data_IF_394734828621
#
_entry.id   IF_394734828621
#
_cell.length_a   1.000
_cell.length_b   1.000
_cell.length_c   1.000
_cell.angle_alpha   90.00
_cell.angle_beta   90.00
_cell.angle_gamma   90.00
#
_symmetry.space_group_name_H-M   'P 1'
#
loop_
_entity.id
_entity.type
_entity.pdbx_description
1 polymer ?
#
# COMPACT_ATOMS: atom_id res chain seq x y z
N UNK A 1 -23.89 -6.14 10.21
CA UNK A 1 -23.22 -6.11 11.56
C UNK A 1 -23.10 -4.56 11.56
N UNK A 2 -23.65 -3.79 11.90
CA UNK A 2 -23.54 -2.18 12.47
C UNK A 2 -22.95 -2.25 13.60
N UNK A 3 -22.07 -2.21 13.90
CA UNK A 3 -21.55 -1.68 16.07
C UNK A 3 -22.27 -0.90 16.38
N UNK A 4 -23.38 -0.69 17.38
CA UNK A 4 -24.06 0.70 17.72
C UNK A 4 -23.77 1.35 18.31
N UNK A 5 -21.97 1.09 19.01
CA UNK A 5 -21.07 1.88 19.57
C UNK A 5 -19.90 1.43 19.33
N UNK A 6 -18.95 2.46 18.91
CA UNK A 6 -17.71 2.69 18.60
C UNK A 6 -16.74 1.87 20.24
N UNK A 7 -16.28 0.41 19.83
CA UNK A 7 -15.77 0.40 20.98
C UNK A 7 -13.97 1.04 21.03
N UNK A 8 -14.28 2.30 21.73
CA UNK A 8 -13.04 3.25 22.24
C UNK A 8 -12.41 2.91 23.04
N UNK A 9 -11.34 1.72 22.46
CA UNK A 9 -10.85 0.67 23.37
C UNK A 9 -10.90 -1.12 23.17
N UNK A 10 -10.21 -1.84 23.45
CA UNK A 10 -9.97 -3.14 23.46
C UNK A 10 -9.47 -3.93 22.46
N UNK A 11 -10.21 -5.14 21.53
CA UNK A 11 -9.82 -5.53 20.46
C UNK A 11 -9.22 -4.56 19.63
N UNK A 12 -9.97 -3.34 19.10
CA UNK A 12 -9.48 -2.49 18.21
C UNK A 12 -8.13 -1.72 18.28
N UNK A 13 -7.30 -2.06 19.35
CA UNK A 13 -5.72 -2.03 19.27
C UNK A 13 -5.36 -2.67 19.15
N UNK A 14 -5.65 -3.78 18.72
CA UNK A 14 -5.44 -5.27 18.32
C UNK A 14 -5.16 -5.36 16.60
N UNK A 15 -6.41 -5.17 16.54
CA UNK A 15 -6.51 -4.67 15.24
C UNK A 15 -5.63 -3.63 14.09
N UNK A 16 -5.87 -2.46 15.37
CA UNK A 16 -4.70 -1.44 14.47
C UNK A 16 -2.99 -1.86 14.63
N UNK A 17 -2.82 -2.63 15.66
CA UNK A 17 -1.05 -3.02 15.49
C UNK A 17 -1.34 -3.88 14.22
N UNK A 18 -2.09 -4.70 14.05
CA UNK A 18 -2.15 -5.66 12.81
C UNK A 18 -1.62 -4.63 11.41
N UNK A 19 -2.72 -3.97 11.26
CA UNK A 19 -3.17 -2.72 10.27
C UNK A 19 -1.70 -1.87 10.00
N UNK A 20 -1.01 -1.28 11.59
CA UNK A 20 0.08 -0.68 11.26
C UNK A 20 1.25 -1.55 10.47
N UNK A 21 1.15 -2.79 11.00
CA UNK A 21 2.04 -4.00 10.84
C UNK A 21 2.06 -4.11 8.70
N UNK A 22 0.92 -4.32 8.55
CA UNK A 22 0.62 -4.51 7.39
C UNK A 22 0.60 -2.96 6.33
N UNK A 23 0.10 -2.11 6.79
CA UNK A 23 0.82 -0.57 6.15
C UNK A 23 2.19 -0.55 6.32
N UNK A 24 2.95 -0.94 6.94
CA UNK A 24 4.62 -0.80 7.21
C UNK A 24 5.16 -1.14 6.10
N UNK A 25 4.90 -2.34 5.93
CA UNK A 25 4.77 -3.45 4.94
C UNK A 25 4.68 -2.76 3.42
N UNK A 26 3.29 -2.59 3.55
CA UNK A 26 2.89 -1.95 1.80
C UNK A 26 3.36 -0.72 1.51
N UNK A 27 2.98 -0.14 2.22
CA UNK A 27 3.49 1.27 2.02
C UNK A 27 4.94 1.83 2.11
N UNK A 28 5.67 1.17 3.06
CA UNK A 28 7.39 1.18 3.20
C UNK A 28 7.90 0.63 2.28
N UNK A 29 7.61 -0.50 1.44
CA UNK A 29 8.11 -1.31 0.23
C UNK A 29 7.62 -0.04 -1.01
N UNK A 30 6.51 0.49 -1.39
CA UNK A 30 6.42 1.56 -1.99
C UNK A 30 7.54 2.62 -1.78
N UNK A 31 7.43 3.30 -1.27
CA UNK A 31 8.44 4.04 -0.81
C UNK A 31 9.74 4.23 -0.72
N UNK A 32 10.09 2.97 0.00
CA UNK A 32 11.56 2.65 -0.42
C UNK A 32 11.70 2.15 -2.14
N UNK A 33 10.59 1.73 -2.95
CA UNK A 33 11.04 1.59 -4.24
C UNK A 33 11.64 2.63 -5.10
N UNK A 34 11.99 4.20 -4.42
CA UNK A 34 12.11 5.76 -4.62
C UNK A 34 14.04 5.15 -4.74
N UNK A 35 14.28 4.28 -3.74
CA UNK A 35 15.45 3.95 -3.63
C UNK A 35 16.40 3.64 -4.79
N UNK A 36 15.40 2.14 -5.59
CA UNK A 36 15.80 1.88 -6.71
C UNK A 36 16.35 2.72 -8.05
N UNK A 37 15.14 3.70 -7.86
CA UNK A 37 14.95 4.44 -8.86
C UNK A 37 16.22 5.26 -9.61
N UNK A 38 17.37 5.26 -8.90
CA UNK A 38 19.03 5.45 -9.76
C UNK A 38 19.09 4.28 -10.20
N UNK A 39 18.65 3.17 -9.91
CA UNK A 39 19.51 1.60 -10.37
C UNK A 39 19.01 1.39 -11.80
N UNK A 40 17.30 2.05 -11.71
CA UNK A 40 16.52 1.31 -12.17
C UNK A 40 16.89 2.08 -13.92
N UNK A 41 17.80 3.33 -13.25
CA UNK A 41 17.84 4.04 -15.07
C UNK A 41 18.90 3.89 -15.26
N UNK A 42 20.02 3.27 -14.47
CA UNK A 42 21.23 2.35 -15.00
C UNK A 42 21.05 1.36 -15.86
N UNK A 43 20.01 0.66 -15.28
CA UNK A 43 19.76 -0.88 -15.43
C UNK A 43 18.99 -1.11 -17.12
N UNK A 44 18.06 0.18 -17.09
CA UNK A 44 17.14 -0.13 -18.30
C UNK A 44 17.82 1.02 -19.25
N UNK A 45 18.80 1.77 -18.70
CA UNK A 45 18.92 2.75 -20.01
C UNK A 45 18.38 4.25 -20.49
N UNK A 46 16.91 4.04 -19.36
CA UNK A 46 16.45 4.73 -19.61
C UNK A 46 16.29 6.50 -18.66
N UNK A 47 15.49 7.32 -19.39
CA UNK A 47 15.58 8.70 -18.46
C UNK A 47 14.27 8.55 -17.28
N UNK A 48 14.60 9.46 -16.30
CA UNK A 48 14.19 9.83 -15.12
C UNK A 48 12.74 9.95 -15.35
N UNK A 49 12.68 10.60 -16.31
CA UNK A 49 11.05 10.83 -16.79
C UNK A 49 10.31 9.29 -16.69
N UNK A 50 10.45 9.19 -17.60
CA UNK A 50 10.04 7.12 -17.88
C UNK A 50 10.14 6.45 -16.89
N UNK A 51 11.14 6.60 -15.58
CA UNK A 51 11.54 5.92 -14.52
C UNK A 51 9.99 6.27 -13.86
N UNK A 52 9.84 7.91 -13.85
CA UNK A 52 8.58 8.39 -12.65
C UNK A 52 7.53 8.33 -13.12
N UNK A 53 7.27 7.77 -15.07
CA UNK A 53 6.21 7.15 -14.85
C UNK A 53 5.07 5.86 -14.02
N UNK A 54 6.60 5.45 -13.82
CA UNK A 54 5.70 3.72 -12.98
C UNK A 54 5.37 4.32 -11.89
N UNK A 55 6.00 4.95 -10.91
CA UNK A 55 4.93 5.67 -9.23
C UNK A 55 3.93 6.43 -9.64
N UNK A 56 4.18 7.32 -10.59
CA UNK A 56 2.94 7.99 -11.04
C UNK A 56 1.39 7.54 -11.90
N UNK A 57 2.03 6.17 -12.75
CA UNK A 57 0.48 5.01 -12.83
C UNK A 57 0.39 4.66 -11.46
N UNK A 58 0.51 4.21 -10.57
CA UNK A 58 0.55 3.15 -9.61
C UNK A 58 -0.54 4.41 -8.50
N UNK A 59 0.11 5.53 -8.26
CA UNK A 59 -1.21 6.33 -7.93
C UNK A 59 -2.01 6.94 -8.69
N UNK A 60 -1.74 6.95 -10.10
CA UNK A 60 -3.28 7.07 -10.54
C UNK A 60 -3.88 6.01 -10.68
N UNK A 61 -3.35 4.90 -10.91
CA UNK A 61 -4.39 3.73 -10.45
C UNK A 61 -4.97 3.50 -9.15
N UNK A 62 -4.21 3.70 -7.96
CA UNK A 62 -4.33 3.48 -6.43
C UNK A 62 -5.65 4.72 -6.03
N UNK A 63 -5.57 5.96 -7.21
CA UNK A 63 -6.87 6.81 -6.78
C UNK A 63 -8.12 6.93 -7.92
N UNK A 64 -7.87 6.39 -8.90
CA UNK A 64 -9.00 5.86 -9.87
C UNK A 64 -9.72 4.88 -9.80
N UNK A 65 -8.92 3.80 -8.95
CA UNK A 65 -9.79 2.58 -8.65
C UNK A 65 -10.17 2.81 -7.39
N UNK A 66 -10.08 3.76 -6.10
CA UNK A 66 -10.84 4.23 -5.07
C UNK A 66 -12.42 3.41 -5.11
N UNK A 67 -13.53 4.20 -5.69
CA UNK A 67 -14.73 4.02 -5.95
C UNK A 67 -14.69 2.76 -5.91
N UNK A 68 -14.16 2.12 -6.66
CA UNK A 68 -14.31 0.82 -7.23
C UNK A 68 -14.28 -0.38 -5.91
N UNK A 69 -12.80 0.10 -5.35
CA UNK A 69 -12.35 -0.27 -3.91
C UNK A 69 -13.63 -0.58 -3.16
N UNK A 70 -13.94 0.90 -2.82
CA UNK A 70 -15.08 0.73 -1.80
C UNK A 70 -16.14 0.52 -2.66
N UNK A 71 -16.71 -0.21 -3.72
CA UNK A 71 -18.48 -1.09 -3.95
C UNK A 71 -17.58 -2.16 -3.88
N UNK A 72 -16.24 -3.01 -3.84
CA UNK A 72 -16.12 -4.17 -3.59
C UNK A 72 -16.41 -4.42 -2.05
N UNK A 73 -15.56 -3.41 -0.65
CA UNK A 73 -15.36 -3.78 0.55
C UNK A 73 -16.85 -3.74 0.65
N UNK A 74 -17.97 -2.95 0.54
CA UNK A 74 -19.19 -3.14 1.19
C UNK A 74 -19.86 -4.06 0.32
N UNK A 75 -19.76 -5.22 -0.50
CA UNK A 75 -20.37 -6.51 -0.59
C UNK A 75 -19.72 -7.80 -0.77
N UNK A 76 -18.44 -7.64 -0.70
CA UNK A 76 -17.62 -9.10 -0.01
C UNK A 76 -17.02 -8.89 1.17
N UNK A 77 -17.17 -7.72 2.06
CA UNK A 77 -16.66 -7.37 3.11
C UNK A 77 -14.91 -6.94 3.03
N UNK A 78 -14.50 -5.82 4.22
CA UNK A 78 -13.44 -5.75 4.27
C UNK A 78 -12.07 -6.76 4.31
N UNK A 79 -12.69 -7.99 5.22
CA UNK A 79 -10.95 -8.51 5.14
C UNK A 79 -10.61 -9.70 3.97
N UNK A 80 -11.79 -9.54 2.83
CA UNK A 80 -11.66 -10.76 2.13
C UNK A 80 -10.90 -9.17 0.88
N UNK A 81 -11.41 -8.10 0.52
CA UNK A 81 -10.66 -7.63 -0.18
C UNK A 81 -9.18 -7.24 0.79
N UNK A 82 -8.69 -6.88 1.39
CA UNK A 82 -7.74 -6.34 2.14
C UNK A 82 -6.43 -7.82 1.85
N UNK A 83 -7.24 -9.17 1.79
CA UNK A 83 -6.54 -10.02 1.59
C UNK A 83 -6.02 -10.35 0.11
N UNK A 84 -7.39 -10.26 -0.64
CA UNK A 84 -6.51 -9.62 -2.36
C UNK A 84 -6.19 -8.98 -2.82
N UNK A 85 -5.82 -7.84 -2.02
CA UNK A 85 -5.33 -6.39 -2.10
C UNK A 85 -3.29 -6.54 -2.01
N UNK A 86 -3.63 -7.69 -0.70
CA UNK A 86 -1.82 -8.17 -0.43
C UNK A 86 -1.48 -8.89 -1.23
N UNK A 87 -2.46 -9.68 -1.88
CA UNK A 87 -1.83 -11.21 -2.75
C UNK A 87 -1.54 -10.36 -4.21
N UNK A 88 -2.55 -9.63 -4.86
CA UNK A 88 -2.42 -8.52 -6.26
C UNK A 88 -0.77 -7.83 -5.87
N UNK A 89 -0.34 -6.98 -5.05
CA UNK A 89 0.77 -6.33 -4.28
C UNK A 89 2.30 -7.32 -4.29
N UNK A 90 2.00 -8.61 -3.53
CA UNK A 90 2.91 -9.85 -3.69
C UNK A 90 3.19 -9.94 -5.04
N UNK A 91 2.07 -10.57 -5.66
CA UNK A 91 2.10 -11.27 -6.84
C UNK A 91 3.01 -9.65 -8.13
N UNK A 92 2.40 -8.47 -8.08
CA UNK A 92 3.18 -7.09 -8.76
C UNK A 92 4.37 -7.63 -8.62
N UNK A 93 4.66 -7.27 -7.40
CA UNK A 93 6.12 -7.29 -6.72
C UNK A 93 7.11 -8.30 -7.12
N UNK A 94 6.71 -9.82 -7.45
CA UNK A 94 7.24 -11.00 -7.83
C UNK A 94 7.72 -10.90 -9.48
N UNK A 95 6.37 -10.86 -10.02
CA UNK A 95 6.57 -10.49 -11.40
C UNK A 95 7.43 -9.19 -11.59
N UNK A 96 7.46 -8.09 -11.08
CA UNK A 96 8.53 -6.94 -11.14
C UNK A 96 9.70 -7.49 -11.08
N UNK A 97 9.98 -8.19 -10.58
CA UNK A 97 11.99 -8.97 -10.22
C UNK A 97 12.14 -9.42 -11.36
N UNK A 98 10.86 -10.09 -12.35
CA UNK A 98 11.25 -10.85 -13.83
C UNK A 98 10.90 -9.93 -14.83
N UNK A 99 10.77 -8.68 -14.60
CA UNK A 99 10.52 -7.74 -15.88
C UNK A 99 11.79 -7.32 -16.15
N UNK A 100 11.93 -7.59 -18.21
CA UNK A 100 13.50 -7.37 -18.45
C UNK A 100 12.97 -5.53 -19.37
N UNK A 101 12.03 -5.22 -18.92
CA UNK A 101 11.68 -3.90 -19.76
C UNK A 101 10.77 -2.82 -18.78
N UNK A 102 10.59 -1.38 -19.04
CA UNK A 102 10.42 -0.63 -18.01
C UNK A 102 8.27 -0.74 -18.34
N UNK A 103 8.00 -1.56 -19.89
CA UNK A 103 6.86 -1.28 -19.83
C UNK A 103 6.29 -2.30 -19.12
N UNK A 104 6.45 -3.61 -18.82
CA UNK A 104 6.58 -4.23 -17.58
C UNK A 104 6.51 -3.95 -16.50
N UNK A 105 7.15 -2.99 -15.72
CA UNK A 105 7.34 -2.33 -14.60
C UNK A 105 6.12 -1.31 -14.40
N UNK A 106 5.67 -1.00 -15.49
CA UNK A 106 4.54 -0.71 -16.02
C UNK A 106 3.08 -1.23 -15.44
N UNK A 107 3.06 -2.01 -16.03
CA UNK A 107 2.49 -2.97 -15.72
C UNK A 107 2.01 -3.83 -14.03
N UNK A 108 2.91 -4.04 -13.72
CA UNK A 108 3.19 -5.15 -13.22
C UNK A 108 3.33 -4.03 -11.46
N UNK A 109 3.78 -2.94 -11.56
CA UNK A 109 3.93 -2.29 -10.48
C UNK A 109 3.06 -0.74 -10.43
N UNK A 110 2.89 -0.46 -11.80
CA UNK A 110 1.72 0.56 -11.83
C UNK A 110 0.26 0.12 -11.77
N UNK A 111 0.47 -0.68 -12.20
CA UNK A 111 -1.32 -1.70 -12.19
C UNK A 111 -1.13 -2.34 -11.52
N UNK A 112 -1.12 -3.51 -11.19
CA UNK A 112 -1.14 -4.78 -10.86
C UNK A 112 -1.09 -4.13 -9.31
N UNK A 113 0.26 -3.58 -8.78
CA UNK A 113 0.56 -3.64 -7.55
C UNK A 113 -0.30 -2.42 -6.89
N UNK A 114 -0.86 -1.55 -7.79
CA UNK A 114 -1.45 0.12 -7.43
C UNK A 114 -3.03 -0.39 -7.39
N UNK A 115 -3.47 -1.16 -8.47
CA UNK A 115 -4.85 -1.89 -7.97
C UNK A 115 -4.77 -2.48 -6.68
N UNK A 116 -3.72 -3.82 -6.41
CA UNK A 116 -4.01 -4.32 -4.89
C UNK A 116 -3.73 -3.15 -3.67
N UNK A 117 -2.71 -1.93 -3.67
CA UNK A 117 -2.82 -1.07 -2.53
C UNK A 117 -4.23 0.00 -2.52
N UNK A 118 -4.42 -0.24 -3.55
CA UNK A 118 -6.36 0.82 -3.14
C UNK A 118 -6.89 -0.28 -2.63
N UNK A 119 -7.42 -1.91 -2.99
CA UNK A 119 -7.99 -2.76 -2.09
C UNK A 119 -7.54 -2.76 -0.88
N UNK A 120 -6.34 -2.12 -0.24
CA UNK A 120 -6.07 -2.87 0.89
C UNK A 120 -5.95 -1.83 2.01
N UNK A 121 -5.63 -0.26 1.24
CA UNK A 121 -5.89 0.36 1.93
C UNK A 121 -7.20 1.46 2.35
N UNK A 122 -7.94 1.17 1.32
CA UNK A 122 -9.61 1.67 1.70
C UNK A 122 -10.49 1.11 2.60
N UNK A 123 -10.58 -0.02 2.47
CA UNK A 123 -11.02 -1.01 3.61
C UNK A 123 -10.16 -1.01 5.21
N UNK A 124 -9.06 -0.61 5.13
CA UNK A 124 -8.42 -0.68 6.31
C UNK A 124 -8.61 1.14 6.94
N UNK A 125 -8.63 1.83 6.51
CA UNK A 125 -8.82 3.32 6.34
C UNK A 125 -10.47 3.15 7.02
N UNK A 126 -11.60 2.24 6.31
CA UNK A 126 -12.80 2.80 6.97
C UNK A 126 -13.13 1.54 8.25
N UNK A 127 -12.25 0.04 8.38
CA UNK A 127 -12.22 -0.45 9.41
C UNK A 127 -11.82 0.62 10.41
N UNK A 128 -10.79 1.13 10.61
CA UNK A 128 -9.83 1.92 11.45
C UNK A 128 -11.34 3.33 11.71
N UNK A 129 -11.60 3.97 10.83
CA UNK A 129 -13.06 5.04 11.17
C UNK A 129 -14.18 4.66 11.73
N UNK A 130 -14.58 3.31 11.73
CA UNK A 130 -15.49 2.24 12.27
C UNK A 130 -14.98 1.80 13.61
N UNK A 131 -13.65 1.48 14.40
CA UNK A 131 -13.21 1.26 15.55
C UNK A 131 -13.22 2.54 16.53
N UNK A 132 -12.41 3.45 15.56
CA UNK A 132 -12.21 4.59 16.46
C UNK A 132 -12.72 6.06 16.11
N UNK A 133 -13.73 6.71 16.82
CA UNK A 133 -14.67 8.08 16.38
C UNK A 133 -13.36 9.13 16.88
N UNK A 134 -13.06 9.10 18.19
CA UNK A 134 -12.99 10.23 18.82
C UNK A 134 -11.67 10.06 18.92
N UNK A 135 -10.94 9.21 18.64
CA UNK A 135 -9.16 9.42 18.45
C UNK A 135 -8.51 9.22 16.93
N UNK A 136 -9.57 9.07 16.10
CA UNK A 136 -9.08 8.79 14.74
C UNK A 136 -7.59 9.54 13.92
N UNK A 137 -7.91 10.60 14.53
CA UNK A 137 -6.53 11.76 14.34
C UNK A 137 -5.33 11.09 15.03
N UNK A 138 -5.09 10.09 16.27
CA UNK A 138 -4.13 9.36 16.50
C UNK A 138 -3.90 8.54 16.12
N UNK A 139 -4.76 7.72 15.49
CA UNK A 139 -4.41 6.44 14.85
C UNK A 139 -3.85 6.84 13.70
N UNK A 140 -4.60 7.72 13.05
CA UNK A 140 -3.53 8.17 11.38
C UNK A 140 -2.36 8.86 11.91
N UNK A 141 -1.91 9.22 12.60
CA UNK A 141 -1.01 10.04 12.83
C UNK A 141 0.19 8.54 13.14
N UNK A 142 -0.24 7.75 13.78
CA UNK A 142 0.43 6.79 14.25
C UNK A 142 0.52 5.48 12.85
N UNK A 143 0.18 5.97 12.36
CA UNK A 143 0.06 4.89 11.01
C UNK A 143 1.21 5.85 9.74
N UNK A 144 0.97 6.80 9.60
CA UNK A 144 1.62 7.86 9.03
C UNK A 144 3.34 7.69 9.68
N UNK A 145 3.30 7.97 10.81
CA UNK A 145 4.92 7.58 11.32
C UNK A 145 5.21 6.23 11.13
N UNK A 146 4.64 4.75 11.56
CA UNK A 146 5.10 3.75 11.21
C UNK A 146 5.73 3.58 9.66
N UNK A 147 5.17 4.41 8.47
CA UNK A 147 5.46 4.40 6.91
C UNK A 147 6.60 4.98 7.13
N UNK A 148 6.92 6.40 7.55
CA UNK A 148 8.36 6.82 7.79
C UNK A 148 9.39 5.85 8.58
N UNK A 149 8.82 5.15 9.80
CA UNK A 149 10.01 4.27 10.41
C UNK A 149 10.04 3.43 9.63
N UNK A 150 9.28 2.75 8.57
CA UNK A 150 9.63 1.44 7.92
C UNK A 150 10.20 2.25 6.75
N UNK A 151 10.27 3.55 5.90
CA UNK A 151 11.11 3.46 5.37
C UNK A 151 12.70 3.71 5.71
N UNK A 152 12.88 4.27 6.46
CA UNK A 152 13.87 4.56 7.52
C UNK A 152 14.48 3.42 7.89
N UNK A 153 14.03 2.13 7.76
CA UNK A 153 14.85 0.59 8.09
C UNK A 153 14.86 0.11 7.03
N UNK A 154 14.07 0.14 5.74
CA UNK A 154 14.04 -0.59 4.73
C UNK A 154 15.23 0.16 4.13
N UNK A 155 15.37 1.56 3.90
CA UNK A 155 16.17 2.09 2.81
C UNK A 155 17.35 1.52 3.25
N UNK A 156 18.11 1.66 4.76
CA UNK A 156 19.66 1.08 4.58
C UNK A 156 19.60 0.08 4.37
N UNK A 157 18.46 -1.12 4.60
CA UNK A 157 18.28 -2.17 4.36
C UNK A 157 18.66 -3.26 3.13
N UNK A 158 18.14 -2.11 2.51
CA UNK A 158 18.09 -2.18 0.45
C UNK A 158 19.53 -1.79 0.14
N UNK A 159 20.19 -0.78 0.51
CA UNK A 159 21.51 -0.47 -0.14
C UNK A 159 22.85 -1.17 0.91
N UNK A 160 22.53 -2.00 1.60
CA UNK A 160 23.33 -2.89 1.84
C UNK A 160 23.35 -4.10 1.28
N UNK A 161 22.35 -4.44 0.65
CA UNK A 161 22.34 -5.46 0.25
C UNK A 161 22.75 -5.13 -1.35
#
# INVERSE_FOLDING_TARGET
NVYTKVPDGGWGWTVAFAFFFVEALTYGIIKSFGVFFNDLMESFDETNSRISWIISICVFVQTFTAPLSTVLSNRFGHRLVVMAGGVLISTGMVTASFACTVVDMYITIGVISGLGYCLSFLPTVTILSQYFDKRRSLVTAVASTVECFAVFSFAPAITAL
#
